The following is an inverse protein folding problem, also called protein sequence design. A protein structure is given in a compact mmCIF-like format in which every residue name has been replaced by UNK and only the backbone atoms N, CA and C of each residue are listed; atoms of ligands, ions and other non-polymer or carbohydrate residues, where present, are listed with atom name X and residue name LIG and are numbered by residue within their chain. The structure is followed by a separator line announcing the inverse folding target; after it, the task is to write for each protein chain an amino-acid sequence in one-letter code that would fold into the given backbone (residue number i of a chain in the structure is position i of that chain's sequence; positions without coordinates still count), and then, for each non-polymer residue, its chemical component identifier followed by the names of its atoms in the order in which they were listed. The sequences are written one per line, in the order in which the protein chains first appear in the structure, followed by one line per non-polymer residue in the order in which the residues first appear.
data_IF_985084966622
#
_entry.id   IF_985084966622
#
_cell.length_a   1.000
_cell.length_b   1.000
_cell.length_c   1.000
_cell.angle_alpha   90.00
_cell.angle_beta   90.00
_cell.angle_gamma   90.00
#
_symmetry.space_group_name_H-M   'P 1'
#
loop_
_entity.id
_entity.type
_entity.pdbx_description
1 polymer ?
#
# COMPACT_ATOMS: atom_id res chain seq x y z
N UNK A 1 10.72 -16.74 -12.29
CA UNK A 1 12.56 -16.61 -12.78
C UNK A 1 12.79 -15.71 -13.50
N UNK A 2 12.50 -13.99 -13.42
CA UNK A 2 12.63 -13.30 -13.51
C UNK A 2 13.80 -12.37 -13.33
N UNK A 3 14.33 -13.10 -11.59
CA UNK A 3 15.76 -12.48 -11.07
C UNK A 3 16.96 -13.28 -11.41
N UNK A 4 16.94 -13.94 -11.86
CA UNK A 4 17.97 -14.63 -12.49
C UNK A 4 18.39 -13.87 -14.21
N UNK A 5 17.71 -13.39 -14.54
CA UNK A 5 17.99 -12.25 -15.77
C UNK A 5 18.33 -10.94 -15.50
N UNK A 6 17.98 -10.76 -14.39
CA UNK A 6 18.42 -8.95 -13.98
C UNK A 6 19.80 -9.40 -13.77
N UNK A 7 20.61 -10.27 -12.68
CA UNK A 7 21.50 -10.18 -12.45
C UNK A 7 22.85 -9.91 -13.81
N UNK A 8 22.38 -10.48 -14.70
CA UNK A 8 23.43 -10.54 -15.91
C UNK A 8 23.24 -9.48 -16.34
N UNK A 9 22.26 -9.09 -16.62
CA UNK A 9 22.39 -7.62 -17.39
C UNK A 9 22.92 -6.44 -16.81
N UNK A 10 22.91 -6.30 -15.08
CA UNK A 10 22.82 -5.81 -14.29
C UNK A 10 24.42 -5.66 -14.30
N UNK A 11 25.39 -6.75 -14.65
CA UNK A 11 26.72 -7.05 -15.01
C UNK A 11 27.15 -6.43 -16.25
N UNK A 12 26.62 -6.23 -17.20
CA UNK A 12 27.05 -5.57 -18.89
C UNK A 12 26.62 -4.50 -18.68
N UNK A 13 25.65 -3.86 -18.22
CA UNK A 13 24.88 -2.28 -18.42
C UNK A 13 25.60 -1.74 -17.44
N UNK A 14 25.60 -1.72 -16.55
CA UNK A 14 25.99 -1.32 -15.34
C UNK A 14 26.78 -1.35 -14.04
N UNK A 15 27.88 -2.18 -14.75
CA UNK A 15 28.91 -2.77 -14.26
C UNK A 15 29.90 -1.46 -13.41
N UNK A 16 29.70 -0.23 -13.72
CA UNK A 16 30.50 0.94 -13.88
C UNK A 16 29.69 1.82 -12.52
N UNK A 17 28.00 1.76 -12.25
CA UNK A 17 27.57 2.43 -11.22
C UNK A 17 27.25 2.21 -9.59
N UNK A 18 27.18 2.74 -9.46
CA UNK A 18 27.20 2.44 -7.90
C UNK A 18 25.70 1.84 -7.36
N UNK A 19 25.10 1.11 -6.73
CA UNK A 19 24.41 0.53 -6.28
C UNK A 19 22.85 1.39 -6.16
N UNK A 20 23.29 2.59 -5.50
CA UNK A 20 22.50 3.74 -5.24
C UNK A 20 22.44 4.46 -6.48
N UNK A 21 22.73 4.54 -7.44
CA UNK A 21 22.61 5.48 -8.70
C UNK A 21 21.91 4.38 -9.88
N UNK A 22 22.11 3.05 -9.63
CA UNK A 22 20.91 2.02 -10.51
C UNK A 22 19.42 2.40 -9.67
N UNK A 23 19.53 2.60 -8.41
CA UNK A 23 18.06 2.49 -7.48
C UNK A 23 17.06 3.77 -7.96
N UNK A 24 17.69 5.37 -7.92
CA UNK A 24 17.84 6.75 -8.52
C UNK A 24 17.55 6.42 -10.00
N UNK A 25 17.96 5.91 -10.84
CA UNK A 25 17.66 5.87 -12.35
C UNK A 25 16.23 5.05 -12.80
N UNK A 26 16.37 3.63 -12.17
CA UNK A 26 14.88 3.09 -12.00
C UNK A 26 13.62 4.26 -11.53
N UNK A 27 13.64 4.69 -10.32
CA UNK A 27 12.89 5.25 -9.88
C UNK A 27 12.33 6.60 -10.86
N UNK A 28 13.65 6.74 -11.27
CA UNK A 28 13.66 8.09 -12.57
C UNK A 28 12.50 7.36 -13.75
N UNK A 29 12.82 6.55 -14.24
CA UNK A 29 11.92 5.95 -15.64
C UNK A 29 10.80 5.48 -14.79
N UNK A 30 10.59 4.98 -14.17
CA UNK A 30 9.33 4.45 -13.58
C UNK A 30 8.08 5.48 -13.47
N UNK A 31 8.73 7.00 -12.66
CA UNK A 31 7.70 7.76 -12.56
C UNK A 31 8.00 8.65 -13.96
N UNK A 32 8.57 9.00 -14.71
CA UNK A 32 8.13 9.42 -16.59
C UNK A 32 7.15 8.43 -17.04
N UNK A 33 7.64 7.18 -16.88
CA UNK A 33 6.66 6.23 -17.38
C UNK A 33 4.83 6.29 -16.43
N UNK A 34 5.18 6.90 -15.68
CA UNK A 34 4.19 6.87 -15.03
C UNK A 34 3.33 8.22 -15.31
N UNK A 35 3.49 8.99 -15.63
CA UNK A 35 3.84 10.23 -15.64
C UNK A 35 2.42 10.87 -17.30
N UNK A 36 3.71 9.56 -18.30
CA UNK A 36 3.02 9.44 -19.82
C UNK A 36 2.28 8.96 -19.36
N UNK A 37 1.89 7.65 -19.24
CA UNK A 37 0.54 7.03 -18.78
C UNK A 37 -0.55 8.10 -18.39
N UNK A 38 -0.27 8.93 -17.68
CA UNK A 38 -1.47 9.62 -16.82
C UNK A 38 -1.41 10.71 -17.54
N UNK A 39 -0.67 11.53 -18.40
CA UNK A 39 -1.15 12.62 -19.14
C UNK A 39 -1.77 11.66 -20.76
N UNK A 40 -1.18 10.80 -21.52
CA UNK A 40 -1.96 9.59 -22.17
C UNK A 40 -3.67 9.42 -21.89
N UNK A 41 -4.02 9.41 -20.72
CA UNK A 41 -5.37 8.94 -20.12
C UNK A 41 -6.35 10.10 -20.17
N UNK A 42 -7.36 10.22 -20.91
CA UNK A 42 -7.80 11.60 -20.99
C UNK A 42 -8.61 12.19 -19.90
N UNK A 43 -8.80 13.09 -19.41
CA UNK A 43 -9.41 13.45 -18.20
C UNK A 43 -10.61 12.99 -18.13
N UNK A 44 -11.47 12.56 -17.13
CA UNK A 44 -12.61 11.79 -17.02
C UNK A 44 -13.55 13.07 -16.75
N UNK A 45 -14.88 12.88 -17.57
CA UNK A 45 -15.82 14.37 -18.16
C UNK A 45 -16.52 14.31 -16.73
N UNK A 46 -16.60 15.85 -16.61
CA UNK A 46 -16.95 16.45 -15.21
C UNK A 46 -18.54 15.88 -14.95
N UNK A 47 -19.63 15.85 -16.03
CA UNK A 47 -20.82 15.57 -16.17
C UNK A 47 -20.97 14.00 -15.76
N UNK A 48 -20.14 13.13 -16.06
CA UNK A 48 -20.04 11.76 -15.47
C UNK A 48 -19.83 11.71 -14.03
N UNK A 49 -18.99 12.33 -13.52
CA UNK A 49 -18.72 12.80 -12.00
C UNK A 49 -19.60 13.11 -11.31
N UNK A 50 -20.30 14.00 -11.29
CA UNK A 50 -21.52 14.49 -11.08
C UNK A 50 -22.66 13.88 -11.16
N UNK A 51 -22.90 12.60 -11.95
CA UNK A 51 -24.15 11.78 -12.31
C UNK A 51 -23.60 10.37 -11.08
N UNK A 52 -22.14 10.44 -11.06
CA UNK A 52 -21.31 8.87 -10.15
C UNK A 52 -21.98 10.29 -8.50
N UNK A 53 -21.31 10.92 -8.27
CA UNK A 53 -21.60 11.58 -6.97
C UNK A 53 -22.94 11.64 -6.60
N UNK A 54 -23.89 11.60 -7.29
CA UNK A 54 -25.14 11.79 -7.01
C UNK A 54 -26.29 10.17 -6.72
N UNK A 55 -25.36 9.35 -7.28
CA UNK A 55 -25.68 7.76 -7.33
C UNK A 55 -24.98 7.39 -6.26
N UNK A 56 -24.07 7.70 -6.07
CA UNK A 56 -23.36 7.04 -4.66
C UNK A 56 -23.75 7.40 -3.70
N UNK A 57 -23.78 9.30 -3.36
CA UNK A 57 -24.02 9.61 -1.94
C UNK A 57 -25.04 10.43 -1.92
N UNK A 58 -26.51 10.28 -3.02
CA UNK A 58 -27.47 10.47 -2.78
C UNK A 58 -28.00 12.03 -1.40
N UNK A 59 -29.26 11.56 -0.46
CA UNK A 59 -29.71 13.11 0.52
C UNK A 59 -28.36 13.05 1.90
N UNK A 60 -27.69 11.76 1.97
CA UNK A 60 -27.16 11.45 3.08
C UNK A 60 -25.67 12.30 3.59
N UNK A 61 -25.36 12.52 4.22
CA UNK A 61 -23.48 13.35 4.54
C UNK A 61 -22.87 12.54 4.04
N UNK A 62 -21.77 12.75 3.08
CA UNK A 62 -20.74 12.35 2.46
C UNK A 62 -19.76 12.18 3.76
N UNK A 63 -19.98 12.68 4.94
CA UNK A 63 -19.13 12.67 6.18
C UNK A 63 -19.30 11.97 7.47
N UNK A 64 -20.59 10.95 7.32
CA UNK A 64 -20.70 10.13 8.61
C UNK A 64 -20.02 9.21 8.34
N UNK A 65 -19.63 9.51 9.97
CA UNK A 65 -18.46 8.34 10.38
C UNK A 65 -17.21 8.29 9.57
N UNK A 66 -16.73 9.61 8.67
CA UNK A 66 -15.28 9.68 8.09
C UNK A 66 -14.28 9.57 9.09
N UNK A 67 -14.14 10.15 10.23
CA UNK A 67 -13.05 9.62 10.95
C UNK A 67 -12.68 8.32 11.64
N UNK A 68 -14.29 7.87 11.89
CA UNK A 68 -14.36 6.24 11.82
C UNK A 68 -13.55 5.61 10.40
N UNK A 69 -13.33 6.05 9.57
CA UNK A 69 -13.30 5.08 8.27
C UNK A 69 -11.68 5.60 8.68
N UNK A 70 -11.03 6.60 8.43
CA UNK A 70 -9.44 7.12 8.77
C UNK A 70 -9.33 6.43 9.64
N UNK A 71 -9.51 5.91 10.64
CA UNK A 71 -8.96 5.72 11.85
C UNK A 71 -8.49 4.03 11.73
N UNK A 72 -9.64 3.21 11.19
CA UNK A 72 -9.80 2.00 10.32
C UNK A 72 -8.20 1.58 9.56
N UNK A 73 -8.40 2.59 8.49
CA UNK A 73 -7.27 3.07 7.79
C UNK A 73 -6.13 2.35 7.88
N UNK A 74 -5.61 3.54 9.61
CA UNK A 74 -4.36 3.05 9.69
C UNK A 74 -4.50 2.19 10.74
N UNK A 75 -5.46 1.60 11.51
CA UNK A 75 -5.21 0.29 11.88
C UNK A 75 -4.59 -0.72 11.15
N UNK A 76 -5.44 -0.65 9.96
CA UNK A 76 -5.37 -1.87 9.25
C UNK A 76 -3.31 -2.06 8.91
N UNK A 77 -3.03 -0.80 8.40
CA UNK A 77 -1.53 -0.36 7.95
C UNK A 77 -1.04 -1.02 9.01
N UNK A 78 -1.10 -0.29 10.20
CA UNK A 78 -0.11 -1.09 11.32
C UNK A 78 -0.30 -2.92 12.14
N UNK A 79 -1.37 -2.97 11.46
CA UNK A 79 -1.60 -4.70 11.36
C UNK A 79 -1.06 -5.26 10.71
N UNK A 80 -1.00 -5.24 9.37
CA UNK A 80 0.41 -5.44 8.33
C UNK A 80 1.62 -5.59 8.37
N UNK A 81 1.97 -4.27 8.36
CA UNK A 81 2.81 -4.02 9.02
C UNK A 81 3.60 -5.53 10.10
N UNK A 82 2.85 -5.29 11.62
CA UNK A 82 2.78 -5.84 12.72
C UNK A 82 2.92 -7.41 12.19
N UNK A 83 2.35 -8.32 11.51
CA UNK A 83 2.30 -9.32 10.75
C UNK A 83 3.54 -9.44 9.90
N UNK A 84 4.02 -8.43 9.17
CA UNK A 84 4.91 -8.75 8.57
C UNK A 84 6.31 -8.46 9.56
N UNK A 85 6.59 -8.40 9.96
CA UNK A 85 7.75 -7.92 11.28
C UNK A 85 7.44 -9.45 11.95
N UNK A 86 6.10 -9.68 12.45
CA UNK A 86 6.28 -10.92 13.13
C UNK A 86 6.89 -11.80 12.73
N UNK A 87 6.32 -12.77 11.32
CA UNK A 87 6.77 -13.34 10.33
C UNK A 87 8.40 -13.17 10.21
N UNK A 88 8.70 -12.13 10.34
CA UNK A 88 10.07 -12.04 9.88
C UNK A 88 11.36 -12.30 11.13
N UNK A 89 10.36 -12.35 12.22
CA UNK A 89 11.04 -12.43 13.45
C UNK A 89 11.50 -13.67 14.19
N UNK A 90 9.90 -14.49 13.59
CA UNK A 90 9.86 -15.71 13.47
C UNK A 90 10.72 -16.24 12.57
N UNK A 91 11.26 -16.54 11.64
CA UNK A 91 12.40 -16.70 10.37
C UNK A 91 13.79 -16.67 10.88
N UNK A 92 13.92 -14.86 12.05
CA UNK A 92 15.00 -15.36 12.49
C UNK A 92 15.18 -15.65 13.39
N UNK A 93 14.47 -16.63 14.34
CA UNK A 93 14.52 -17.93 15.37
C UNK A 93 14.64 -16.75 16.73
N UNK A 94 13.73 -16.08 17.13
CA UNK A 94 14.03 -14.60 17.86
C UNK A 94 12.13 -14.78 18.07
N UNK A 95 11.65 -16.05 18.38
CA UNK A 95 10.57 -16.46 18.97
C UNK A 95 9.82 -15.41 19.83
N UNK A 96 10.60 -14.92 20.87
CA UNK A 96 9.90 -13.99 22.12
C UNK A 96 9.34 -12.63 21.30
N UNK A 97 10.45 -11.79 20.69
CA UNK A 97 9.69 -10.78 19.39
C UNK A 97 8.85 -11.09 18.75
N UNK A 98 8.58 -12.46 17.94
CA UNK A 98 7.92 -13.22 17.18
C UNK A 98 6.38 -12.85 17.53
N UNK A 99 6.31 -13.50 18.73
CA UNK A 99 4.81 -13.65 19.23
C UNK A 99 4.36 -12.56 20.02
N UNK A 100 5.17 -11.10 20.57
CA UNK A 100 4.38 -9.72 20.84
C UNK A 100 3.85 -8.93 19.85
N UNK A 101 4.49 -9.39 18.76
CA UNK A 101 3.63 -8.38 17.18
C UNK A 101 2.63 -9.41 17.03
N UNK A 102 2.92 -10.78 17.09
CA UNK A 102 1.60 -11.58 16.62
C UNK A 102 0.43 -11.48 17.39
N UNK A 103 0.49 -10.81 18.98
CA UNK A 103 -0.55 -10.48 19.57
C UNK A 103 -1.14 -8.81 19.33
N UNK A 104 -0.25 -8.12 18.60
CA UNK A 104 -0.26 -6.81 18.29
C UNK A 104 -1.25 -7.21 17.10
N UNK A 105 -0.83 -7.76 16.34
CA UNK A 105 -1.63 -8.12 14.97
C UNK A 105 -3.31 -8.58 15.16
N UNK A 106 -3.30 -9.62 16.57
CA UNK A 106 -4.82 -9.82 16.58
C UNK A 106 -5.85 -8.69 17.16
N UNK A 107 -4.33 -7.71 17.79
CA UNK A 107 -5.22 -6.62 18.76
C UNK A 107 -6.32 -5.60 17.65
N UNK A 108 -5.51 -5.55 16.68
CA UNK A 108 -5.34 -4.90 15.51
C UNK A 108 -6.63 -5.15 14.84
N UNK A 109 -6.39 -6.46 14.69
CA UNK A 109 -7.92 -7.04 13.63
C UNK A 109 -8.96 -7.09 14.23
N UNK A 110 -9.16 -7.62 15.19
CA UNK A 110 -9.69 -7.28 16.12
C UNK A 110 -10.71 -6.39 16.31
N UNK A 111 -9.87 -5.03 16.77
CA UNK A 111 -10.53 -3.67 16.67
C UNK A 111 -11.01 -3.28 15.31
N UNK A 112 -10.61 -3.49 14.13
CA UNK A 112 -11.25 -3.34 13.27
C UNK A 112 -12.73 -4.00 12.79
N UNK A 113 -12.81 -5.49 13.03
CA UNK A 113 -13.81 -6.31 12.97
C UNK A 113 -14.93 -5.97 13.97
N UNK A 114 -14.58 -5.33 14.96
CA UNK A 114 -15.41 -4.06 15.92
C UNK A 114 -15.45 -3.47 15.62
N UNK A 115 -15.04 -2.43 15.03
CA UNK A 115 -15.41 -0.93 14.26
C UNK A 115 -15.68 -1.31 13.06
N UNK A 116 -16.08 -2.44 12.19
CA UNK A 116 -17.15 -2.74 11.41
C UNK A 116 -18.50 -2.79 11.67
N UNK A 117 -19.21 -2.47 12.89
CA UNK A 117 -20.47 -2.65 13.29
C UNK A 117 -20.91 -1.58 13.45
N UNK A 118 -19.91 -0.21 13.61
CA UNK A 118 -19.63 0.90 13.66
C UNK A 118 -19.81 1.83 12.20
N UNK A 119 -19.42 1.14 11.28
CA UNK A 119 -18.34 1.54 10.21
C UNK A 119 -19.66 1.31 9.21
N UNK A 120 -20.88 -0.02 8.92
CA UNK A 120 -21.94 -0.19 7.79
C UNK A 120 -23.07 0.26 9.02
#
# INVERSE_FOLDING_TARGET
MIFFADSRLDTQLFANWAGYEKICFNVVITTTAWLIATFATRPTQAETLDHFNHVIFGKESKFHNFPIKILGFFMGIIGVYSLLFSIGKFLYGDVAMGTSLMGLFIICVLGLIALRKKLF
#
